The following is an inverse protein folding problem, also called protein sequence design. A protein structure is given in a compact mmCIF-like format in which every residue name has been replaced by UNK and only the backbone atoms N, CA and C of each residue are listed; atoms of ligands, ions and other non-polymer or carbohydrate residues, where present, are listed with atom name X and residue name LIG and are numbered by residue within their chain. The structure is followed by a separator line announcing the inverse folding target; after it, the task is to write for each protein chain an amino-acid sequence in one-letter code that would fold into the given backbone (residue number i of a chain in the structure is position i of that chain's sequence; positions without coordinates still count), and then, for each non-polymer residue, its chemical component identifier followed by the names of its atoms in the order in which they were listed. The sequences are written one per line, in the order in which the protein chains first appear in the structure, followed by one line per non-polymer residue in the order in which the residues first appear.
data_IF_463023657909
#
_entry.id   IF_463023657909
#
_cell.length_a   1.000
_cell.length_b   1.000
_cell.length_c   1.000
_cell.angle_alpha   90.00
_cell.angle_beta   90.00
_cell.angle_gamma   90.00
#
_symmetry.space_group_name_H-M   'P 1'
#
loop_
_entity.id
_entity.type
_entity.pdbx_description
1 polymer ?
#
# COMPACT_ATOMS: atom_id res chain seq x y z
N UNK A 1 16.07 21.43 -33.40
CA UNK A 1 14.89 21.17 -32.72
C UNK A 1 15.24 19.43 -31.84
N UNK A 2 15.69 19.35 -30.68
CA UNK A 2 15.20 18.58 -29.92
C UNK A 2 13.82 18.35 -29.91
N UNK A 3 13.43 17.13 -29.99
CA UNK A 3 12.07 16.31 -29.73
C UNK A 3 11.88 16.33 -28.59
N UNK A 4 11.18 16.63 -28.25
CA UNK A 4 10.58 16.59 -26.28
C UNK A 4 9.83 14.90 -26.43
N UNK A 5 11.27 14.29 -25.81
CA UNK A 5 10.66 12.91 -25.71
C UNK A 5 10.10 12.94 -24.29
N UNK A 6 8.97 13.15 -23.86
CA UNK A 6 7.85 12.67 -22.81
C UNK A 6 8.40 11.58 -22.51
N UNK A 7 9.13 11.24 -21.32
CA UNK A 7 8.99 10.20 -20.87
C UNK A 7 7.93 9.51 -19.61
N UNK A 8 7.12 8.57 -20.09
CA UNK A 8 5.55 8.36 -19.17
C UNK A 8 6.31 6.66 -18.68
N UNK A 9 6.61 6.60 -17.64
CA UNK A 9 6.58 5.09 -17.38
C UNK A 9 5.59 4.73 -16.08
N UNK A 10 4.67 3.24 -16.23
CA UNK A 10 3.88 3.20 -15.17
C UNK A 10 4.58 2.09 -14.14
N UNK A 11 4.64 2.23 -12.78
CA UNK A 11 5.62 0.84 -11.97
C UNK A 11 4.55 0.67 -11.31
N UNK A 12 4.82 -0.77 -11.54
CA UNK A 12 4.21 -1.55 -9.41
C UNK A 12 5.43 -2.01 -9.06
N UNK A 13 5.28 -1.52 -8.01
CA UNK A 13 6.36 -1.98 -6.60
C UNK A 13 5.68 -2.67 -5.65
N UNK A 14 5.69 -4.34 -5.24
CA UNK A 14 5.98 -5.02 -4.39
C UNK A 14 6.95 -5.01 -3.22
N UNK A 15 5.83 -5.01 -1.76
CA UNK A 15 6.84 -5.17 -0.67
C UNK A 15 6.26 -5.45 0.04
N UNK A 16 6.79 -5.62 1.31
CA UNK A 16 6.49 -6.32 3.08
C UNK A 16 6.79 -5.70 3.93
N UNK A 17 6.20 -5.50 4.84
CA UNK A 17 6.18 -5.27 6.27
C UNK A 17 5.65 -5.71 7.19
N UNK A 18 6.23 -5.94 8.66
CA UNK A 18 5.88 -6.63 9.82
C UNK A 18 5.76 -5.66 10.95
N UNK A 19 4.66 -6.00 11.64
CA UNK A 19 4.55 -5.84 13.09
C UNK A 19 4.23 -6.67 13.86
N UNK A 20 3.88 -6.44 15.57
CA UNK A 20 4.05 -6.89 16.22
C UNK A 20 2.46 -7.78 15.84
N UNK A 21 1.72 -6.98 15.33
CA UNK A 21 -0.02 -7.47 15.10
C UNK A 21 0.16 -8.27 13.91
N UNK A 22 0.81 -7.83 12.68
CA UNK A 22 0.32 -8.40 11.65
C UNK A 22 1.62 -8.25 10.79
N UNK A 23 1.40 -9.48 9.25
CA UNK A 23 2.40 -9.36 8.27
C UNK A 23 1.18 -8.30 7.27
N UNK A 24 2.26 -6.93 6.61
CA UNK A 24 1.85 -6.67 5.60
C UNK A 24 1.94 -6.62 3.74
N UNK A 25 1.63 -7.18 3.06
CA UNK A 25 1.95 -7.63 1.87
C UNK A 25 1.32 -6.31 1.00
N UNK A 26 2.65 -5.39 0.75
CA UNK A 26 1.83 -3.99 -0.15
C UNK A 26 2.45 -4.21 -1.55
N UNK A 27 1.96 -3.45 -2.16
CA UNK A 27 1.34 -3.48 -3.21
C UNK A 27 1.16 -2.01 -3.87
N UNK A 28 2.12 -1.52 -4.32
CA UNK A 28 1.59 0.26 -5.00
C UNK A 28 2.09 0.60 -6.19
N UNK A 29 0.88 1.46 -6.70
CA UNK A 29 1.53 1.53 -8.38
C UNK A 29 1.80 3.03 -8.36
N UNK A 30 2.87 3.46 -8.92
CA UNK A 30 2.89 5.21 -9.68
C UNK A 30 3.53 5.36 -10.67
N UNK A 31 2.67 6.44 -11.97
CA UNK A 31 3.35 6.68 -12.60
C UNK A 31 4.78 8.17 -12.77
N UNK A 32 5.37 7.76 -13.40
CA UNK A 32 6.27 8.88 -13.76
C UNK A 32 6.59 9.25 -14.89
N UNK A 33 6.43 10.81 -14.89
CA UNK A 33 6.65 11.92 -15.95
C UNK A 33 7.86 12.82 -15.39
N UNK A 34 8.63 12.58 -16.67
CA UNK A 34 9.51 13.83 -16.48
C UNK A 34 10.44 13.48 -15.31
N UNK A 35 10.77 12.69 -14.64
CA UNK A 35 11.31 12.15 -13.33
C UNK A 35 10.51 12.43 -11.90
N UNK A 36 9.21 13.06 -12.11
CA UNK A 36 8.52 13.12 -11.00
C UNK A 36 7.51 12.06 -11.10
N UNK A 37 7.07 11.49 -9.60
CA UNK A 37 6.39 10.22 -9.29
C UNK A 37 5.44 10.79 -8.88
N UNK A 38 4.35 9.79 -8.87
CA UNK A 38 2.73 10.36 -8.64
C UNK A 38 1.95 8.84 -8.64
N UNK A 39 1.67 9.07 -7.29
CA UNK A 39 1.17 7.77 -6.34
C UNK A 39 -0.34 7.55 -6.84
N UNK A 40 -0.81 6.11 -7.50
CA UNK A 40 -2.11 5.94 -8.41
C UNK A 40 -2.93 5.53 -7.58
N UNK A 41 -1.86 4.34 -6.69
CA UNK A 41 -3.02 3.25 -5.87
C UNK A 41 -1.64 2.52 -4.87
N UNK A 42 -2.53 1.91 -3.80
CA UNK A 42 -1.53 1.04 -2.97
C UNK A 42 -2.76 0.04 -2.56
N UNK A 43 -2.49 -1.53 -2.52
CA UNK A 43 -3.49 -2.47 -2.12
C UNK A 43 -2.26 -2.95 -1.63
N UNK A 44 -3.22 -3.28 0.29
CA UNK A 44 -2.34 -4.07 1.38
C UNK A 44 -3.46 -5.13 2.18
N UNK A 45 -2.59 -6.41 1.80
CA UNK A 45 -2.84 -7.68 2.70
C UNK A 45 -2.72 -8.05 3.89
N UNK A 46 -3.46 -7.98 4.70
CA UNK A 46 -3.37 -8.17 6.14
C UNK A 46 -3.33 -9.54 6.86
N UNK A 47 -2.28 -9.77 7.04
CA UNK A 47 -2.27 -11.26 7.90
C UNK A 47 -1.97 -11.38 9.02
N UNK A 48 -2.30 -12.49 9.82
CA UNK A 48 -2.26 -12.85 11.06
C UNK A 48 -1.28 -13.92 11.21
N UNK A 49 -0.29 -14.14 12.44
CA UNK A 49 -0.08 -15.31 12.89
C UNK A 49 -1.00 -16.38 13.65
N UNK A 50 -1.84 -16.83 13.29
CA UNK A 50 -2.50 -17.69 14.09
C UNK A 50 -2.38 -19.35 14.20
N UNK A 51 -1.97 -19.39 15.27
CA UNK A 51 -1.66 -21.34 15.85
C UNK A 51 -0.07 -21.70 14.63
N UNK A 52 0.71 -21.03 14.49
CA UNK A 52 2.05 -21.00 13.69
C UNK A 52 1.56 -20.66 12.51
N UNK A 53 0.66 -20.45 11.68
CA UNK A 53 0.64 -20.45 10.37
C UNK A 53 0.09 -18.93 9.90
N UNK A 54 0.39 -18.16 9.12
CA UNK A 54 0.05 -16.79 8.41
C UNK A 54 -1.57 -16.66 7.59
N UNK A 55 -2.48 -16.27 8.11
CA UNK A 55 -3.80 -16.59 7.71
C UNK A 55 -4.27 -15.03 7.00
N UNK A 56 -4.79 -14.58 6.01
CA UNK A 56 -5.13 -13.38 5.76
C UNK A 56 -6.43 -13.09 6.31
N UNK A 57 -6.29 -11.95 7.15
CA UNK A 57 -7.73 -11.39 7.88
C UNK A 57 -8.19 -10.35 7.13
N UNK A 58 -7.55 -9.78 5.97
CA UNK A 58 -8.29 -8.59 5.37
C UNK A 58 -7.51 -7.92 4.54
N UNK A 59 -8.00 -6.79 3.87
CA UNK A 59 -7.21 -5.78 3.16
C UNK A 59 -7.39 -4.68 2.89
N UNK A 60 -6.42 -3.76 2.63
CA UNK A 60 -7.15 -2.56 2.34
C UNK A 60 -6.51 -1.54 1.29
N UNK A 61 -7.09 -0.66 0.90
CA UNK A 61 -6.85 -0.15 -0.10
C UNK A 61 -6.56 1.30 -0.28
N UNK A 62 -5.91 2.32 -0.96
CA UNK A 62 -6.02 3.50 -1.01
C UNK A 62 -5.72 4.07 -2.64
N UNK A 63 -6.97 4.81 -3.10
CA UNK A 63 -6.78 5.28 -4.63
C UNK A 63 -7.59 6.59 -4.48
N UNK A 64 -6.98 7.65 -5.23
CA UNK A 64 -7.31 8.88 -5.12
C UNK A 64 -8.12 9.50 -3.95
N UNK A 65 -6.69 9.05 -2.49
CA UNK A 65 -7.61 9.84 -1.22
C UNK A 65 -8.62 8.82 -0.82
N UNK A 66 -9.09 7.99 -1.24
CA UNK A 66 -10.13 7.25 -0.66
C UNK A 66 -9.57 5.90 -0.18
N UNK A 67 -9.92 5.71 0.86
CA UNK A 67 -9.69 4.01 1.82
C UNK A 67 -10.57 3.30 1.39
N UNK A 68 -10.45 2.44 1.18
CA UNK A 68 -11.63 1.05 1.19
C UNK A 68 -10.95 -0.19 2.35
N UNK A 69 -12.09 -1.08 2.54
CA UNK A 69 -11.52 -1.98 3.61
C UNK A 69 -12.57 -3.31 3.15
N UNK A 70 -11.55 -4.89 3.01
CA UNK A 70 -12.41 -5.79 2.79
C UNK A 70 -11.59 -6.91 3.88
N UNK A 71 -12.82 -8.14 4.31
CA UNK A 71 -12.53 -8.92 4.74
C UNK A 71 -11.97 -8.92 6.29
N UNK A 72 -12.11 -7.70 7.20
CA UNK A 72 -12.20 -7.69 8.08
C UNK A 72 -12.76 -8.61 9.21
N UNK A 73 -12.58 -9.47 10.14
CA UNK A 73 -13.34 -9.78 11.12
C UNK A 73 -13.47 -8.76 11.73
N UNK A 74 -15.10 -8.58 12.72
CA UNK A 74 -15.32 -7.29 13.54
C UNK A 74 -14.68 -7.88 14.78
N UNK A 75 -13.29 -7.44 14.31
CA UNK A 75 -12.29 -7.39 16.05
C UNK A 75 -11.58 -5.86 16.61
N UNK A 76 -11.59 -6.19 17.53
CA UNK A 76 -11.05 -5.21 18.59
C UNK A 76 -9.16 -4.25 17.54
N UNK A 77 -8.77 -5.24 17.01
CA UNK A 77 -8.09 -5.02 15.96
C UNK A 77 -7.99 -3.86 14.72
N UNK A 78 -9.36 -3.96 14.63
CA UNK A 78 -9.87 -3.10 12.96
C UNK A 78 -9.04 -2.00 13.04
N UNK A 79 -9.51 -0.78 14.60
CA UNK A 79 -8.51 0.15 14.28
C UNK A 79 -7.45 0.59 14.23
N UNK A 80 -6.31 -0.55 14.98
CA UNK A 80 -4.74 -0.68 14.93
C UNK A 80 -4.32 -0.93 13.59
N UNK A 81 -5.11 -1.79 12.40
CA UNK A 81 -4.86 -2.12 10.87
C UNK A 81 -4.77 -1.11 10.56
N UNK A 82 -5.90 0.14 10.71
CA UNK A 82 -5.98 1.22 9.75
C UNK A 82 -4.83 1.92 10.08
N UNK A 83 -4.07 2.17 11.47
CA UNK A 83 -3.50 3.27 11.78
C UNK A 83 -2.18 3.02 11.28
N UNK A 84 -1.95 1.84 11.44
CA UNK A 84 -0.71 0.81 10.18
C UNK A 84 -1.01 1.29 9.19
N UNK A 85 -2.16 0.54 8.52
CA UNK A 85 -1.75 1.04 7.10
C UNK A 85 -1.87 2.64 6.77
N UNK A 86 -2.50 3.36 7.59
CA UNK A 86 -2.43 5.00 7.17
C UNK A 86 -0.73 5.32 6.95
N UNK A 87 -0.10 4.39 8.16
CA UNK A 87 1.33 4.98 8.15
C UNK A 87 2.29 4.40 6.97
N UNK A 88 1.70 3.17 6.73
CA UNK A 88 2.24 2.27 5.49
C UNK A 88 2.11 3.53 4.16
N UNK A 89 0.98 4.08 4.05
CA UNK A 89 0.49 5.27 2.65
C UNK A 89 1.27 6.37 2.91
N UNK A 90 1.53 6.34 4.07
CA UNK A 90 2.48 8.15 4.60
C UNK A 90 4.00 7.72 3.85
N UNK A 91 4.22 6.48 4.13
CA UNK A 91 5.51 6.38 4.11
C UNK A 91 5.95 6.07 2.56
N UNK A 92 5.21 5.37 1.94
CA UNK A 92 5.11 5.20 0.02
C UNK A 92 4.75 6.65 -0.81
N UNK A 93 3.95 7.79 0.37
CA UNK A 93 3.89 9.02 -0.12
C UNK A 93 5.53 9.79 -0.20
N UNK A 94 6.37 9.38 1.23
CA UNK A 94 7.20 10.25 1.22
C UNK A 94 8.11 9.80 0.23
N UNK A 95 8.25 8.50 -0.25
CA UNK A 95 9.17 8.10 -1.41
C UNK A 95 8.88 8.70 -3.13
N UNK A 96 7.58 9.64 -3.18
CA UNK A 96 7.46 10.27 -4.66
C UNK A 96 7.33 11.54 -4.45
N UNK A 97 8.36 12.04 -3.75
CA UNK A 97 8.50 13.25 -3.57
C UNK A 97 9.79 13.66 -3.74
#
# INVERSE_FOLDING_TARGET
MNELKTIRSASIVDARTETENATYSVRYQYDEYDGKKSLQAIHVEISERQEGNLVNVGSMDYNSDQISMSGFPYSDKTSTYIDEFTAIVEEIKKLMI
#
